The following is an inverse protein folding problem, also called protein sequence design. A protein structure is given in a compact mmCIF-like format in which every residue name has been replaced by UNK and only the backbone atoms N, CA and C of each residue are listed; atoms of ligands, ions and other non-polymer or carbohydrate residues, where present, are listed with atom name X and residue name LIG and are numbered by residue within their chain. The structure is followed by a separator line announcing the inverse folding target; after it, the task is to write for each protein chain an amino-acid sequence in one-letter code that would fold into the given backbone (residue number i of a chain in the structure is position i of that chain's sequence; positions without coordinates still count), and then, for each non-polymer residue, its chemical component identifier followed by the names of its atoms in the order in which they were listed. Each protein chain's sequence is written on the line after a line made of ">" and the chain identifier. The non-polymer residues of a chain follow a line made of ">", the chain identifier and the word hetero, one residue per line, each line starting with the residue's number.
data_IF_654383575066
#
_entry.id   IF_654383575066
#
_cell.length_a   1.000
_cell.length_b   1.000
_cell.length_c   1.000
_cell.angle_alpha   90.00
_cell.angle_beta   90.00
_cell.angle_gamma   90.00
#
_symmetry.space_group_name_H-M   'P 1'
#
loop_
_entity.id
_entity.type
_entity.pdbx_description
1 polymer ?
#
# COMPACT_ATOMS: atom_id res chain seq x y z
N UNK A 1 15.51 -7.73 14.33
CA UNK A 1 16.08 -6.78 12.97
C UNK A 1 15.56 -5.66 13.07
N UNK A 2 14.18 -5.04 12.52
CA UNK A 2 14.12 -3.59 13.04
C UNK A 2 14.94 -2.95 14.14
N UNK A 3 14.76 -3.16 15.38
CA UNK A 3 15.43 -2.79 16.27
C UNK A 3 16.71 -3.30 16.72
N UNK A 4 17.11 -3.69 15.62
CA UNK A 4 18.47 -3.78 16.13
C UNK A 4 19.48 -2.98 14.91
N UNK A 5 18.91 -2.68 13.92
CA UNK A 5 19.30 -2.19 12.76
C UNK A 5 18.95 -1.07 12.12
N UNK A 6 17.76 -0.63 13.02
CA UNK A 6 16.82 0.79 13.03
C UNK A 6 16.53 0.78 10.86
N UNK A 7 16.28 -0.14 10.21
CA UNK A 7 16.09 -0.19 8.60
C UNK A 7 14.97 -0.67 8.88
N UNK A 8 14.20 0.36 8.24
CA UNK A 8 12.48 0.23 7.84
C UNK A 8 12.25 -0.87 6.96
N UNK A 9 13.35 -1.26 6.38
CA UNK A 9 12.93 -2.71 5.42
C UNK A 9 12.53 -3.68 6.38
N UNK A 10 12.87 -3.90 7.82
CA UNK A 10 12.47 -4.90 8.61
C UNK A 10 11.48 -4.45 9.41
N UNK A 11 10.96 -3.45 8.98
CA UNK A 11 9.65 -3.16 9.99
C UNK A 11 8.23 -4.06 9.17
N UNK A 12 8.27 -5.49 10.35
CA UNK A 12 6.86 -5.89 10.32
C UNK A 12 5.90 -5.16 11.44
N UNK A 13 4.49 -5.08 10.27
CA UNK A 13 3.73 -4.36 11.18
C UNK A 13 3.00 -5.63 12.66
N UNK A 14 4.19 -6.10 13.66
CA UNK A 14 3.90 -6.49 14.75
C UNK A 14 2.93 -5.85 15.32
N UNK A 15 1.69 -6.00 15.01
CA UNK A 15 0.53 -5.90 16.37
C UNK A 15 0.43 -6.74 17.47
N UNK A 16 1.27 -5.87 18.10
CA UNK A 16 1.62 -6.36 19.85
C UNK A 16 0.36 -5.61 20.54
N UNK A 17 -0.80 -5.52 19.48
CA UNK A 17 -2.10 -5.37 20.47
C UNK A 17 -1.58 -6.58 21.57
N UNK A 18 -1.40 -6.49 22.40
CA UNK A 18 -1.69 -7.49 23.58
C UNK A 18 -3.55 -7.62 23.45
N UNK A 19 -3.76 -9.06 23.54
CA UNK A 19 -5.22 -9.23 23.36
C UNK A 19 -6.28 -8.90 24.57
N UNK A 20 -6.64 -7.64 24.70
CA UNK A 20 -7.54 -7.08 25.53
C UNK A 20 -8.72 -7.76 26.42
N UNK A 21 -8.78 -9.10 25.20
CA UNK A 21 -10.05 -10.18 25.92
C UNK A 21 -9.65 -11.84 25.69
N UNK A 22 -8.08 -11.86 25.84
CA UNK A 22 -7.20 -12.93 25.77
C UNK A 22 -8.03 -14.13 26.89
N UNK A 23 -8.81 -13.54 28.23
CA UNK A 23 -9.36 -14.30 28.80
C UNK A 23 -11.26 -15.04 28.27
N UNK A 24 -11.60 -14.06 27.96
CA UNK A 24 -12.86 -14.27 27.23
C UNK A 24 -12.55 -15.18 25.49
N UNK A 25 -11.55 -14.83 24.92
CA UNK A 25 -11.06 -15.58 23.93
C UNK A 25 -10.93 -17.38 24.28
N UNK A 26 -10.38 -17.36 25.43
CA UNK A 26 -9.88 -18.34 25.97
C UNK A 26 -11.41 -19.25 26.78
N UNK A 27 -12.09 -18.68 27.48
CA UNK A 27 -13.34 -18.72 27.01
C UNK A 27 -14.31 -19.38 25.93
N UNK A 28 -14.11 -18.94 25.34
CA UNK A 28 -15.02 -19.03 24.22
C UNK A 28 -14.31 -20.21 22.92
N UNK A 29 -12.99 -20.29 23.14
CA UNK A 29 -12.20 -21.25 22.01
C UNK A 29 -12.71 -22.43 22.45
N UNK A 30 -13.54 -23.37 21.06
CA UNK A 30 -13.53 -24.92 21.17
C UNK A 30 -12.57 -25.78 22.03
N UNK A 31 -13.19 -26.95 22.49
CA UNK A 31 -12.17 -27.50 23.24
C UNK A 31 -11.38 -28.42 21.90
N UNK A 32 -10.53 -28.20 22.76
CA UNK A 32 -9.13 -28.67 21.94
C UNK A 32 -9.33 -30.57 21.49
N UNK A 33 -9.07 -30.94 20.69
CA UNK A 33 -9.35 -32.48 20.10
C UNK A 33 -8.80 -33.20 20.88
N UNK A 34 -7.32 -33.07 21.86
CA UNK A 34 -6.88 -33.66 22.39
C UNK A 34 -7.42 -33.98 23.53
N UNK A 35 -8.58 -32.91 24.08
CA UNK A 35 -8.94 -32.68 25.74
C UNK A 35 -10.61 -33.32 25.17
N UNK A 36 -10.72 -33.59 23.67
CA UNK A 36 -12.69 -34.43 23.93
C UNK A 36 -11.94 -35.77 23.76
N UNK A 37 -10.27 -36.36 23.10
CA UNK A 37 -10.29 -37.66 23.07
C UNK A 37 -10.00 -38.48 24.37
N UNK A 38 -10.04 -38.16 25.51
CA UNK A 38 -9.46 -38.24 27.16
C UNK A 38 -9.08 -39.77 26.88
N UNK A 39 -7.81 -39.34 26.80
CA UNK A 39 -6.46 -40.89 27.54
C UNK A 39 -6.54 -41.90 26.93
N UNK A 40 -7.02 -41.92 25.97
CA UNK A 40 -6.61 -43.31 24.81
C UNK A 40 -5.42 -43.83 24.53
N UNK A 41 -4.94 -44.48 25.25
CA UNK A 41 -3.61 -44.71 24.84
C UNK A 41 -3.39 -45.02 23.13
N UNK A 42 -2.09 -45.30 23.00
CA UNK A 42 -1.49 -45.69 21.84
C UNK A 42 -1.93 -46.83 21.66
N UNK A 43 -2.89 -46.88 20.96
CA UNK A 43 -3.76 -48.35 19.97
C UNK A 43 -3.13 -48.15 18.64
N UNK A 44 -2.04 -49.07 17.69
CA UNK A 44 -2.17 -49.48 16.50
C UNK A 44 -2.66 -48.27 15.39
N UNK A 45 -1.69 -47.31 14.67
CA UNK A 45 -2.01 -46.81 13.22
C UNK A 45 -2.84 -47.39 12.75
N UNK A 46 -4.15 -47.71 12.46
CA UNK A 46 -4.62 -47.60 11.45
C UNK A 46 -4.49 -47.35 10.07
N UNK A 47 -4.60 -47.51 9.09
CA UNK A 47 -4.34 -46.62 8.08
C UNK A 47 -5.01 -45.65 7.83
N UNK A 48 -4.51 -44.19 7.43
CA UNK A 48 -4.81 -43.11 8.12
C UNK A 48 -6.81 -43.20 7.06
N UNK A 49 -7.46 -43.01 7.86
CA UNK A 49 -9.05 -42.99 7.31
C UNK A 49 -8.92 -41.60 6.95
N UNK A 50 -9.52 -41.82 5.60
CA UNK A 50 -9.95 -40.06 4.81
C UNK A 50 -10.72 -39.78 6.20
N UNK A 51 -10.49 -38.30 6.78
CA UNK A 51 -11.47 -37.17 7.58
C UNK A 51 -12.77 -36.98 6.79
N UNK A 52 -13.68 -37.73 7.62
CA UNK A 52 -15.36 -37.12 6.56
C UNK A 52 -15.61 -36.10 7.60
N UNK A 53 -16.66 -35.55 7.33
CA UNK A 53 -17.57 -34.67 7.54
C UNK A 53 -18.64 -34.77 8.50
N UNK A 54 -18.93 -36.34 8.51
CA UNK A 54 -19.54 -36.82 9.33
C UNK A 54 -18.93 -37.90 10.73
N UNK A 55 -17.43 -37.46 10.88
CA UNK A 55 -17.08 -38.25 12.06
C UNK A 55 -17.17 -37.62 13.26
N UNK A 56 -18.01 -38.57 14.17
CA UNK A 56 -18.17 -38.20 15.08
C UNK A 56 -17.30 -37.20 16.90
N UNK A 57 -16.33 -37.16 15.71
CA UNK A 57 -15.26 -36.57 16.49
C UNK A 57 -15.68 -34.88 16.43
N UNK A 58 -16.11 -34.51 15.17
CA UNK A 58 -16.56 -33.57 14.46
C UNK A 58 -17.91 -33.02 15.05
N UNK A 59 -18.68 -33.83 15.33
CA UNK A 59 -20.40 -33.83 15.53
C UNK A 59 -20.68 -32.16 15.90
N UNK A 60 -19.72 -31.77 16.95
CA UNK A 60 -20.11 -30.52 17.96
C UNK A 60 -19.15 -29.24 17.26
N UNK A 61 -18.43 -29.55 16.11
CA UNK A 61 -17.63 -29.03 15.27
C UNK A 61 -18.43 -27.75 14.19
N UNK A 62 -18.01 -26.43 14.63
CA UNK A 62 -18.49 -25.38 13.54
C UNK A 62 -17.56 -25.80 12.22
N UNK A 63 -18.20 -25.37 10.85
CA UNK A 63 -17.73 -25.79 9.74
C UNK A 63 -17.01 -23.89 8.91
N UNK A 64 -16.13 -23.82 8.45
CA UNK A 64 -15.60 -22.56 7.49
C UNK A 64 -15.51 -23.31 6.23
N UNK A 65 -16.73 -23.16 5.39
CA UNK A 65 -16.49 -23.15 3.87
C UNK A 65 -15.44 -22.17 2.77
N UNK A 66 -14.69 -22.79 2.31
CA UNK A 66 -13.86 -21.82 1.50
C UNK A 66 -14.63 -21.93 -0.17
N UNK A 67 -14.63 -20.39 -0.51
CA UNK A 67 -15.79 -20.34 -1.43
C UNK A 67 -14.61 -19.86 -2.30
N UNK A 68 -14.51 -20.36 -3.69
CA UNK A 68 -14.15 -20.02 -4.73
C UNK A 68 -13.80 -18.58 -4.87
N UNK A 69 -12.35 -17.45 -4.91
CA UNK A 69 -12.62 -16.89 -5.04
C UNK A 69 -13.35 -16.09 -5.85
N UNK A 70 -13.17 -14.63 -6.10
CA UNK A 70 -14.05 -14.22 -7.20
C UNK A 70 -13.30 -12.57 -7.69
N UNK A 71 -12.98 -12.54 -9.06
CA UNK A 71 -11.99 -11.67 -9.95
C UNK A 71 -13.10 -10.35 -10.18
N UNK A 72 -12.42 -9.44 -9.48
CA UNK A 72 -12.97 -8.39 -9.57
C UNK A 72 -12.47 -7.19 -11.16
N UNK A 73 -12.79 -6.94 -12.07
CA UNK A 73 -12.73 -6.46 -12.88
C UNK A 73 -12.14 -5.23 -13.02
N UNK A 74 -12.56 -4.13 -12.03
CA UNK A 74 -11.56 -3.30 -11.25
C UNK A 74 -10.55 -3.02 -10.74
N UNK A 75 -9.75 -4.45 -10.43
CA UNK A 75 -8.88 -4.80 -10.02
C UNK A 75 -7.29 -4.74 -11.83
N UNK A 76 -6.73 -3.71 -11.32
CA UNK A 76 -5.48 -4.23 -12.47
C UNK A 76 -4.44 -5.51 -11.81
N UNK A 77 -4.83 -5.70 -10.97
CA UNK A 77 -3.46 -6.42 -10.48
C UNK A 77 -3.46 -7.53 -11.71
N UNK A 78 -4.62 -8.20 -12.24
CA UNK A 78 -5.09 -8.55 -13.29
C UNK A 78 -4.20 -8.96 -14.34
N UNK A 79 -3.81 -7.42 -14.65
CA UNK A 79 -3.25 -6.91 -15.99
C UNK A 79 -1.70 -7.08 -15.70
N UNK A 80 -1.07 -7.66 -14.82
CA UNK A 80 0.27 -7.42 -14.69
C UNK A 80 0.67 -8.78 -14.75
N UNK A 81 1.83 -8.75 -15.19
CA UNK A 81 2.62 -10.27 -14.81
C UNK A 81 3.49 -10.67 -13.49
N UNK A 82 3.90 -11.96 -13.63
CA UNK A 82 4.48 -12.14 -11.68
C UNK A 82 5.48 -10.82 -11.79
N UNK A 83 6.24 -10.44 -13.09
CA UNK A 83 7.68 -9.94 -12.88
C UNK A 83 7.18 -8.45 -12.43
N UNK A 84 6.09 -7.87 -12.95
CA UNK A 84 5.36 -6.45 -12.42
C UNK A 84 5.16 -6.38 -11.33
N UNK A 85 4.25 -7.17 -10.73
CA UNK A 85 3.54 -7.38 -9.44
C UNK A 85 4.56 -7.85 -8.88
N UNK A 86 6.10 -8.45 -8.77
CA UNK A 86 7.12 -7.55 -7.97
C UNK A 86 7.54 -6.26 -7.61
N UNK A 87 7.49 -4.94 -8.57
CA UNK A 87 7.46 -3.86 -8.27
C UNK A 87 6.03 -3.27 -8.25
N UNK A 88 5.17 -3.60 -8.91
CA UNK A 88 3.78 -3.28 -8.28
C UNK A 88 3.28 -3.22 -6.75
N UNK A 89 3.17 -4.12 -6.01
CA UNK A 89 3.21 -4.75 -5.04
C UNK A 89 3.96 -4.30 -3.82
N UNK A 90 3.40 -3.57 -2.86
CA UNK A 90 4.53 -3.02 -1.56
C UNK A 90 5.14 -4.33 -0.88
N UNK A 91 6.24 -4.61 -1.03
CA UNK A 91 7.19 -5.33 -0.40
C UNK A 91 7.69 -4.79 1.12
N UNK A 92 7.11 -3.48 1.05
CA UNK A 92 8.20 -2.48 2.08
C UNK A 92 6.95 -1.50 2.92
N UNK A 93 7.70 -1.14 3.80
CA UNK A 93 6.81 -0.19 4.49
C UNK A 93 6.40 1.62 3.24
N UNK A 94 5.38 1.71 2.82
CA UNK A 94 4.83 2.43 1.91
C UNK A 94 5.60 3.94 2.39
N UNK A 95 6.49 4.57 2.35
CA UNK A 95 7.40 6.07 2.05
C UNK A 95 6.25 6.83 1.25
N UNK A 96 5.77 7.85 2.34
CA UNK A 96 5.48 9.07 1.58
C UNK A 96 6.26 9.96 0.06
N UNK A 97 5.83 9.52 -1.00
CA UNK A 97 6.63 10.60 -1.69
C UNK A 97 6.37 12.17 -2.44
N UNK A 98 6.14 13.05 -2.08
CA UNK A 98 5.34 14.21 -2.21
C UNK A 98 5.99 15.24 -3.37
N UNK A 99 5.37 15.42 -4.23
CA UNK A 99 5.06 16.24 -5.68
C UNK A 99 4.55 17.58 -4.80
N UNK A 100 5.12 18.74 -6.02
CA UNK A 100 4.67 19.77 -5.99
C UNK A 100 4.26 19.88 -7.32
N UNK A 101 3.04 19.85 -8.01
CA UNK A 101 2.11 19.67 -9.03
C UNK A 101 1.62 20.91 -9.44
N UNK A 102 1.82 21.86 -10.05
CA UNK A 102 1.18 22.69 -11.36
C UNK A 102 -0.11 22.26 -11.76
N UNK A 103 -0.75 23.79 -11.74
CA UNK A 103 -1.73 23.22 -12.79
C UNK A 103 -1.25 23.05 -14.50
N UNK A 104 -1.89 22.18 -15.20
CA UNK A 104 -1.24 21.57 -16.38
C UNK A 104 0.24 20.82 -16.59
N UNK A 105 0.46 20.14 -15.60
CA UNK A 105 1.42 19.38 -15.18
C UNK A 105 0.82 17.96 -14.99
N UNK A 106 1.41 16.92 -14.99
CA UNK A 106 0.63 15.32 -14.70
C UNK A 106 1.81 14.85 -13.51
N UNK A 107 1.47 14.29 -13.29
CA UNK A 107 2.84 13.18 -12.13
C UNK A 107 2.18 11.73 -12.77
N UNK A 108 3.04 11.23 -13.38
CA UNK A 108 3.45 10.12 -13.64
C UNK A 108 4.01 8.79 -12.58
N UNK A 109 3.73 7.65 -12.71
CA UNK A 109 3.71 6.49 -11.55
C UNK A 109 3.82 5.59 -12.49
N UNK A 110 5.44 5.30 -12.54
CA UNK A 110 6.06 4.09 -13.51
C UNK A 110 4.86 4.50 -15.29
N UNK A 111 4.48 3.26 -15.52
CA UNK A 111 4.00 3.60 -16.88
C UNK A 111 2.50 3.07 -16.62
N UNK A 112 2.53 3.13 -15.13
CA UNK A 112 0.79 2.42 -14.53
C UNK A 112 0.02 3.17 -13.92
N UNK A 113 0.30 4.06 -14.04
CA UNK A 113 -1.07 5.37 -13.12
C UNK A 113 -0.19 7.14 -13.77
N UNK A 114 -1.06 7.74 -13.80
CA UNK A 114 -0.76 9.03 -14.51
C UNK A 114 -1.95 9.86 -13.44
N UNK A 115 -1.91 11.02 -13.16
CA UNK A 115 -3.13 12.12 -12.39
C UNK A 115 -2.11 13.32 -13.22
N UNK A 116 -3.22 13.96 -13.58
CA UNK A 116 -3.23 15.19 -14.40
C UNK A 116 -3.99 16.51 -13.75
N UNK A 117 -3.32 17.30 -13.26
CA UNK A 117 -3.48 18.63 -12.50
C UNK A 117 -4.31 19.95 -13.69
N UNK A 118 -5.95 19.39 -14.21
CA UNK A 118 -6.34 20.53 -15.10
C UNK A 118 -6.38 21.61 -14.35
N UNK A 119 -7.24 22.02 -13.22
CA UNK A 119 -7.57 23.50 -13.22
C UNK A 119 -7.57 23.37 -11.61
N UNK A 120 -7.38 24.63 -11.02
CA UNK A 120 -7.70 25.12 -9.62
C UNK A 120 -8.17 26.54 -9.14
N UNK A 121 -9.39 26.46 -8.44
CA UNK A 121 -9.52 28.32 -8.81
C UNK A 121 -8.62 29.63 -7.79
N UNK A 122 -7.98 28.42 -6.89
CA UNK A 122 -7.39 29.93 -5.82
C UNK A 122 -5.94 29.13 -6.06
N UNK A 123 -5.10 27.94 -5.89
CA UNK A 123 -3.87 27.36 -6.22
C UNK A 123 -3.56 27.64 -7.52
N UNK A 124 -2.08 27.74 -7.95
CA UNK A 124 -1.19 27.72 -9.26
C UNK A 124 -0.49 25.83 -9.12
N UNK A 125 -0.64 25.71 -8.04
CA UNK A 125 -0.15 24.23 -7.37
C UNK A 125 -0.30 23.47 -6.29
N UNK A 126 -0.58 22.34 -6.83
CA UNK A 126 -1.06 21.35 -5.64
C UNK A 126 0.01 20.53 -5.14
N UNK A 127 -0.01 19.97 -4.05
CA UNK A 127 0.98 18.71 -3.38
C UNK A 127 -0.14 17.71 -3.60
N UNK A 128 0.80 16.61 -4.46
CA UNK A 128 0.48 15.43 -4.72
C UNK A 128 1.54 14.06 -3.70
N UNK A 129 1.00 13.68 -2.71
CA UNK A 129 1.60 12.85 -1.91
C UNK A 129 1.43 11.07 -2.42
N UNK A 130 2.35 10.73 -2.84
CA UNK A 130 2.13 9.64 -3.59
C UNK A 130 2.60 8.28 -2.36
N UNK A 131 1.63 7.02 -2.12
CA UNK A 131 1.73 6.11 -1.49
C UNK A 131 1.67 4.32 -2.44
N UNK A 132 2.51 4.47 -2.94
CA UNK A 132 2.59 3.18 -3.57
C UNK A 132 4.21 2.64 -3.56
N UNK A 133 4.15 1.61 -4.45
CA UNK A 133 5.22 0.53 -4.10
C UNK A 133 7.21 1.46 -4.27
N UNK A 134 7.76 1.37 -4.10
CA UNK A 134 9.05 2.57 -4.12
C UNK A 134 9.71 2.15 -5.01
N UNK A 135 9.60 0.87 -5.42
CA UNK A 135 10.34 0.26 -7.07
C UNK A 135 9.44 1.16 -8.24
N UNK A 136 8.20 1.98 -7.85
CA UNK A 136 7.79 2.31 -8.46
C UNK A 136 8.45 3.72 -9.67
N UNK A 137 8.93 4.55 -10.35
CA UNK A 137 9.39 5.78 -10.17
C UNK A 137 8.50 6.54 -10.69
N UNK A 138 8.60 7.79 -9.72
CA UNK A 138 7.88 8.80 -10.17
C UNK A 138 8.56 10.07 -11.23
N UNK A 139 7.43 10.81 -11.84
CA UNK A 139 8.14 12.09 -12.91
C UNK A 139 7.12 12.69 -12.92
N UNK A 140 7.29 14.29 -13.25
CA UNK A 140 6.22 14.90 -13.30
C UNK A 140 6.81 15.89 -13.98
N UNK A 141 5.93 16.07 -15.11
CA UNK A 141 6.35 17.43 -16.11
C UNK A 141 4.98 17.48 -16.62
N UNK A 142 5.34 18.96 -17.62
CA UNK A 142 3.84 19.21 -18.50
C UNK A 142 2.93 18.26 -19.02
N UNK A 143 1.91 18.31 -19.34
CA UNK A 143 0.86 17.61 -19.42
C UNK A 143 0.57 17.09 -20.91
N UNK A 144 1.16 18.07 -21.48
CA UNK A 144 1.32 18.17 -23.09
C UNK A 144 2.40 17.24 -23.74
N UNK A 145 3.76 17.28 -22.83
CA UNK A 145 4.86 16.63 -23.13
C UNK A 145 4.52 14.88 -22.85
N UNK A 146 3.60 14.63 -21.85
CA UNK A 146 3.39 12.97 -21.72
C UNK A 146 3.05 12.00 -22.41
N UNK A 147 2.41 12.64 -23.33
CA UNK A 147 2.06 11.70 -24.40
C UNK A 147 3.65 11.03 -25.26
N UNK A 148 4.02 11.75 -25.48
CA UNK A 148 5.47 11.49 -26.36
C UNK A 148 6.52 11.03 -25.32
N UNK A 149 6.64 11.29 -23.94
CA UNK A 149 7.82 10.43 -22.90
C UNK A 149 7.04 9.27 -22.69
N UNK A 150 5.56 9.27 -22.47
CA UNK A 150 5.30 7.43 -22.62
C UNK A 150 5.88 6.56 -23.77
N UNK A 151 5.39 7.23 -25.13
CA UNK A 151 5.45 6.05 -26.17
C UNK A 151 7.23 6.00 -26.16
N UNK A 152 8.31 7.36 -25.77
CA UNK A 152 9.43 6.67 -25.55
C UNK A 152 10.18 6.12 -24.82
N UNK A 153 9.57 5.45 -23.81
CA UNK A 153 9.78 5.71 -22.58
C UNK A 153 9.13 4.22 -22.06
N UNK A 154 7.81 3.63 -22.70
CA UNK A 154 6.97 2.74 -22.20
C UNK A 154 8.01 1.13 -22.43
N UNK A 155 7.82 0.46 -20.98
CA UNK A 155 8.67 -0.81 -21.61
C UNK A 155 9.89 -0.62 -21.51
N UNK A 156 10.76 0.74 -20.80
CA UNK A 156 12.27 0.44 -20.62
C UNK A 156 12.21 0.54 -18.94
N UNK A 157 13.20 0.38 -18.75
CA UNK A 157 13.82 0.50 -17.75
C UNK A 157 13.43 2.10 -16.40
N UNK A 158 12.72 3.21 -17.36
CA UNK A 158 12.81 4.31 -16.68
C UNK A 158 11.54 4.34 -16.39
N UNK A 159 10.35 3.63 -16.72
CA UNK A 159 9.10 3.18 -16.55
C UNK A 159 8.56 2.55 -15.64
N UNK A 160 10.03 0.99 -15.42
CA UNK A 160 9.88 0.03 -14.30
C UNK A 160 8.58 -0.62 -14.97
N UNK A 161 7.49 -0.61 -15.45
CA UNK A 161 5.79 -1.24 -15.85
C UNK A 161 5.54 -0.65 -16.65
N UNK A 162 4.80 -1.42 -17.36
CA UNK A 162 4.93 -2.44 -17.92
C UNK A 162 6.74 -3.15 -18.10
N UNK A 163 6.70 -3.72 -18.24
CA UNK A 163 7.89 -4.94 -19.03
C UNK A 163 8.29 -6.07 -19.18
N UNK A 164 9.18 -6.66 -20.10
CA UNK A 164 8.65 -7.94 -20.76
C UNK A 164 8.76 -7.64 -22.85
N UNK A 165 9.23 -7.00 -23.06
CA UNK A 165 9.36 -6.50 -24.38
C UNK A 165 8.37 -5.92 -25.28
N UNK A 166 8.40 -6.54 -26.30
CA UNK A 166 7.40 -5.76 -27.51
C UNK A 166 5.72 -6.42 -27.51
N UNK A 167 6.33 -7.76 -27.51
CA UNK A 167 4.99 -8.82 -27.51
C UNK A 167 3.92 -8.45 -26.10
N UNK A 168 4.72 -7.74 -25.02
CA UNK A 168 4.30 -7.54 -23.86
C UNK A 168 3.53 -6.30 -23.86
N UNK A 169 3.80 -5.24 -24.55
CA UNK A 169 3.63 -3.91 -24.71
C UNK A 169 2.55 -3.92 -24.99
N UNK A 170 2.29 -4.71 -26.66
CA UNK A 170 1.16 -4.68 -27.84
C UNK A 170 0.19 -5.21 -26.93
N UNK A 171 0.09 -5.99 -25.56
CA UNK A 171 -0.66 -6.55 -24.62
C UNK A 171 -0.90 -5.63 -23.36
N UNK A 172 -0.56 -4.79 -23.12
CA UNK A 172 -0.56 -3.40 -22.37
C UNK A 172 -1.75 -2.58 -22.76
N UNK A 173 -2.91 -2.60 -21.85
CA UNK A 173 -4.09 -1.62 -21.94
C UNK A 173 -3.60 -0.32 -22.07
N UNK A 174 -4.29 0.56 -23.16
CA UNK A 174 -4.39 1.83 -23.48
C UNK A 174 -4.59 2.42 -21.55
N UNK A 175 -3.62 3.87 -21.49
CA UNK A 175 -4.13 4.61 -20.27
C UNK A 175 -5.42 4.96 -20.28
N UNK A 176 -6.13 5.01 -20.15
CA UNK A 176 -8.17 5.61 -19.89
C UNK A 176 -8.48 6.34 -18.70
N UNK A 177 -8.52 7.80 -18.62
CA UNK A 177 -8.47 8.46 -18.28
C UNK A 177 -10.08 8.65 -17.16
N UNK A 178 -10.27 9.21 -16.24
CA UNK A 178 -11.35 9.56 -15.25
C UNK A 178 -11.10 11.00 -14.66
N UNK A 179 -12.76 12.03 -15.09
CA UNK A 179 -11.93 13.40 -14.08
C UNK A 179 -12.74 13.41 -13.04
N UNK A 180 -12.20 14.18 -12.01
CA UNK A 180 -12.80 14.20 -10.95
C UNK A 180 -12.59 15.48 -10.04
N UNK A 181 -13.57 15.80 -9.86
CA UNK A 181 -13.88 17.42 -9.62
C UNK A 181 -13.97 17.44 -8.03
N UNK A 182 -12.94 18.13 -7.39
CA UNK A 182 -12.81 18.16 -5.75
C UNK A 182 -12.78 19.21 -5.41
N UNK A 183 -13.77 19.16 -3.95
CA UNK A 183 -13.53 20.40 -3.29
C UNK A 183 -12.67 20.23 -2.07
N UNK A 184 -11.77 21.62 -2.06
CA UNK A 184 -11.00 21.71 -0.46
C UNK A 184 -11.88 22.02 0.80
N UNK A 185 -10.81 22.03 1.97
CA UNK A 185 -11.24 22.32 2.87
C UNK A 185 -11.56 23.63 2.93
N UNK A 186 -12.24 24.29 4.43
CA UNK A 186 -12.19 25.36 4.82
C UNK A 186 -11.16 26.08 5.68
N UNK A 187 -10.09 25.25 5.97
CA UNK A 187 -8.71 24.81 6.72
C UNK A 187 -7.87 24.49 5.52
N UNK A 188 -8.13 24.46 4.24
CA UNK A 188 -6.88 24.02 3.41
C UNK A 188 -6.39 22.62 4.28
N UNK A 189 -5.61 22.23 3.32
CA UNK A 189 -4.65 20.76 3.84
C UNK A 189 -5.52 19.78 3.30
N UNK A 190 -5.34 18.81 3.67
CA UNK A 190 -5.99 17.22 2.41
C UNK A 190 -7.39 17.46 2.34
N UNK A 191 -7.33 17.21 0.78
CA UNK A 191 -8.59 17.41 -0.13
C UNK A 191 -9.42 15.82 -0.42
N UNK A 192 -8.59 14.89 -1.12
CA UNK A 192 -8.97 13.48 -1.22
C UNK A 192 -7.69 12.85 -1.11
N UNK A 193 -8.26 11.28 -1.24
CA UNK A 193 -7.22 10.68 -1.66
C UNK A 193 -7.79 9.84 -2.71
N UNK A 194 -7.29 10.05 -4.17
CA UNK A 194 -6.87 9.22 -5.55
C UNK A 194 -6.39 7.68 -5.15
N UNK A 195 -7.66 6.94 -5.56
CA UNK A 195 -7.34 5.49 -5.40
C UNK A 195 -7.09 4.81 -6.13
N UNK A 196 -5.86 4.34 -7.29
CA UNK A 196 -5.63 3.53 -7.83
C UNK A 196 -5.10 1.99 -7.47
N UNK A 197 -6.50 1.24 -7.90
CA UNK A 197 -6.88 0.24 -6.91
C UNK A 197 -5.58 -0.72 -6.96
N UNK A 198 -4.91 -1.67 -6.36
CA UNK A 198 -3.85 -2.46 -6.16
C UNK A 198 -2.47 -1.70 -6.33
N UNK A 199 -2.41 -0.57 -7.23
CA UNK A 199 -1.14 0.13 -7.19
C UNK A 199 -1.19 0.75 -6.20
N UNK A 200 -1.96 1.21 -5.20
CA UNK A 200 -1.82 2.51 -4.21
C UNK A 200 -2.96 3.79 -4.30
N UNK A 201 -2.50 4.94 -3.77
CA UNK A 201 -3.01 5.89 -4.00
C UNK A 201 -2.32 6.93 -3.91
N UNK A 202 -2.94 8.06 -3.76
CA UNK A 202 -2.58 9.97 -3.81
C UNK A 202 -3.27 10.41 -2.96
N UNK A 203 -2.46 11.18 -2.12
CA UNK A 203 -3.18 12.67 -1.65
C UNK A 203 -3.11 13.43 -2.36
N UNK A 204 -4.39 13.90 -2.76
CA UNK A 204 -4.13 15.57 -2.98
C UNK A 204 -4.09 16.36 -2.05
N UNK A 205 -3.68 17.62 -1.46
CA UNK A 205 -3.18 18.25 -0.20
C UNK A 205 -3.23 19.92 -1.36
N UNK A 206 -3.78 20.54 -0.88
CA UNK A 206 -4.23 22.18 -0.86
C UNK A 206 -3.47 23.30 -0.10
N UNK A 207 -2.69 24.08 0.11
CA UNK A 207 -2.51 25.06 0.86
C UNK A 207 -4.14 26.00 0.96
N UNK A 208 -4.54 26.19 -0.10
CA UNK A 208 -5.74 27.48 0.19
C UNK A 208 -6.74 26.91 0.77
N UNK A 209 -7.65 27.48 1.18
CA UNK A 209 -9.01 27.24 1.78
C UNK A 209 -9.83 27.08 0.68
N UNK A 210 -11.08 26.16 0.70
CA UNK A 210 -12.02 25.96 -0.22
C UNK A 210 -11.69 26.15 -1.60
N UNK A 211 -10.66 25.42 -2.41
CA UNK A 211 -10.55 25.37 -3.62
C UNK A 211 -11.36 24.69 -4.63
N UNK A 212 -11.50 24.79 -5.48
CA UNK A 212 -12.38 23.65 -6.26
C UNK A 212 -11.06 22.97 -7.16
N UNK A 213 -10.92 21.71 -7.64
CA UNK A 213 -9.94 21.35 -8.06
C UNK A 213 -10.28 20.53 -9.17
N UNK A 214 -10.65 20.12 -10.66
CA UNK A 214 -10.41 19.31 -11.73
C UNK A 214 -9.25 18.99 -11.98
N UNK A 215 -9.18 17.49 -11.64
CA UNK A 215 -8.02 16.80 -12.18
C UNK A 215 -8.75 15.29 -12.78
N UNK A 216 -7.76 14.92 -13.68
CA UNK A 216 -7.70 13.46 -14.30
C UNK A 216 -7.04 12.49 -14.08
N UNK A 217 -7.20 11.23 -13.80
CA UNK A 217 -6.18 9.87 -13.20
C UNK A 217 -6.82 9.57 -14.22
N UNK A 218 -5.67 8.62 -14.55
CA UNK A 218 -5.77 7.40 -15.78
C UNK A 218 -4.79 6.09 -15.06
N UNK A 219 -5.86 4.94 -15.26
CA UNK A 219 -5.13 3.38 -15.38
C UNK A 219 -5.25 2.91 -16.56
N UNK A 220 -4.27 1.43 -16.82
CA UNK A 220 -4.43 0.48 -17.67
C UNK A 220 -5.84 -0.06 -17.96
N UNK A 221 -6.71 0.81 -18.94
CA UNK A 221 -7.82 -0.10 -19.34
C UNK A 221 -9.21 1.52 -17.89
N UNK A 222 -8.51 1.97 -17.88
CA UNK A 222 -9.57 3.12 -16.46
C UNK A 222 -9.82 2.49 -15.50
N UNK A 223 -9.48 1.61 -14.97
CA UNK A 223 -9.78 0.39 -14.48
C UNK A 223 -9.75 0.46 -12.44
N UNK A 224 -9.88 0.77 -11.83
CA UNK A 224 -9.80 0.90 -10.11
C UNK A 224 -9.65 2.48 -9.78
N UNK A 225 -10.01 3.69 -10.44
CA UNK A 225 -10.19 4.60 -10.47
C UNK A 225 -11.23 5.19 -9.45
N UNK A 226 -11.05 5.64 -8.49
CA UNK A 226 -12.07 5.74 -7.17
C UNK A 226 -11.70 6.96 -6.20
N UNK A 227 -11.98 8.10 -5.50
CA UNK A 227 -11.91 8.96 -4.47
C UNK A 227 -13.06 8.71 -3.24
N UNK A 228 -11.84 8.60 -2.62
CA UNK A 228 -12.05 8.95 -0.83
C UNK A 228 -11.71 9.50 0.21
N UNK A 229 -12.21 9.86 1.13
CA UNK A 229 -11.88 10.86 2.42
C UNK A 229 -10.55 10.62 2.97
N UNK A 230 -9.40 11.34 3.07
CA UNK A 230 -8.21 11.49 3.11
C UNK A 230 -8.00 10.24 4.35
N UNK A 231 -7.05 9.24 4.02
CA UNK A 231 -6.77 8.51 5.33
C UNK A 231 -5.54 9.13 6.31
N UNK A 232 -4.93 9.48 5.69
CA UNK A 232 -3.41 10.48 6.18
C UNK A 232 -3.33 11.67 5.89
N UNK A 233 -4.49 12.68 6.24
CA UNK A 233 -4.60 14.31 6.35
C UNK A 233 -3.06 14.97 6.20
N UNK A 234 -2.40 15.27 7.12
CA UNK A 234 -1.75 15.34 7.54
C UNK A 234 -0.29 14.25 6.64
N UNK A 235 -0.13 13.76 6.06
CA UNK A 235 0.85 13.26 5.10
C UNK A 235 1.79 14.29 3.99
N UNK A 236 0.97 15.14 3.59
CA UNK A 236 1.87 15.92 3.10
C UNK A 236 2.53 16.86 3.61
N UNK A 237 2.70 17.20 5.26
CA UNK A 237 3.20 18.18 6.38
C UNK A 237 4.92 16.94 6.85
N UNK A 238 4.62 15.93 6.86
CA UNK A 238 5.93 14.89 6.42
C UNK A 238 6.69 14.87 5.56
N UNK A 239 6.51 15.56 4.83
CA UNK A 239 7.50 15.68 3.39
C UNK A 239 8.77 16.54 4.10
N UNK A 240 10.04 16.30 3.64
CA UNK A 240 11.45 16.95 3.85
C UNK A 240 11.47 18.09 2.95
N UNK A 241 13.38 18.40 3.05
CA UNK A 241 13.00 19.52 1.93
C UNK A 241 12.70 19.11 0.63
N UNK A 242 12.82 20.88 0.02
CA UNK A 242 12.64 20.68 -1.18
C UNK A 242 14.14 20.44 -1.64
N UNK A 243 14.22 19.12 -3.03
CA UNK A 243 15.17 18.95 -4.08
C UNK A 243 15.34 20.16 -4.79
N UNK A 244 16.16 20.69 -5.12
CA UNK A 244 16.82 21.99 -6.31
C UNK A 244 16.19 21.23 -7.70
N UNK A 245 15.49 22.17 -8.37
CA UNK A 245 15.73 21.83 -9.60
C UNK A 245 14.54 20.69 -10.75
N UNK A 246 13.76 20.06 -9.02
CA UNK A 246 12.79 19.08 -9.26
C UNK A 246 11.37 19.41 -9.15
N UNK A 247 10.08 18.45 -9.30
CA UNK A 247 9.22 18.71 -8.71
C UNK A 247 8.92 18.08 -6.89
N UNK A 248 10.36 17.58 -6.21
CA UNK A 248 10.18 16.40 -5.27
C UNK A 248 10.55 17.15 -4.25
N UNK A 249 9.98 16.69 -3.21
CA UNK A 249 9.96 16.61 -2.21
C UNK A 249 11.28 15.70 -1.60
N UNK A 250 12.44 15.47 -0.33
CA UNK A 250 13.18 14.63 0.23
C UNK A 250 11.81 14.03 1.13
N UNK A 251 12.03 12.23 0.85
CA UNK A 251 11.48 11.51 1.81
C UNK A 251 11.88 11.51 3.27
N UNK A 252 11.52 11.67 4.24
CA UNK A 252 12.04 11.90 5.77
C UNK A 252 12.31 10.41 5.72
N UNK A 253 13.18 9.66 7.04
CA UNK A 253 13.27 8.74 7.07
C UNK A 253 11.97 8.33 8.41
N UNK A 254 11.75 7.31 8.34
CA UNK A 254 10.63 7.32 9.29
C UNK A 254 11.01 6.63 10.70
N UNK A 255 10.49 7.40 11.78
CA UNK A 255 11.20 7.19 12.89
C UNK A 255 10.08 6.17 13.72
N UNK A 256 10.83 5.17 14.12
CA UNK A 256 10.31 4.12 14.54
C UNK A 256 10.11 4.77 16.25
N UNK A 257 8.64 4.84 17.14
CA UNK A 257 8.77 5.03 18.60
C UNK A 257 9.69 4.45 19.46
N UNK A 258 11.07 4.76 19.83
CA UNK A 258 11.22 3.35 20.57
C UNK A 258 10.76 3.16 22.31
N UNK A 259 10.35 2.47 22.32
CA UNK A 259 9.82 1.52 23.79
C UNK A 259 10.52 2.47 25.20
N UNK A 260 10.20 3.66 25.45
CA UNK A 260 11.32 4.11 26.30
C UNK A 260 10.75 3.43 27.47
N UNK A 261 9.56 3.04 28.00
CA UNK A 261 9.61 1.76 29.41
C UNK A 261 10.61 0.52 29.33
N UNK A 262 11.07 -0.12 27.97
CA UNK A 262 11.70 -1.32 27.82
C UNK A 262 13.21 -0.80 27.92
N UNK A 263 13.55 0.50 27.18
CA UNK A 263 15.03 0.97 26.96
C UNK A 263 15.33 1.22 28.29
N UNK A 264 14.04 1.66 29.27
CA UNK A 264 15.08 2.06 30.99
C UNK A 264 14.67 0.81 31.87
N UNK A 265 13.89 -0.20 31.47
CA UNK A 265 13.77 -1.31 32.47
C UNK A 265 15.14 -2.07 31.54
N UNK A 266 15.71 -2.43 30.67
CA UNK A 266 16.89 -3.11 30.03
C UNK A 266 18.40 -2.49 30.53
N UNK A 267 18.39 -1.04 30.97
CA UNK A 267 18.97 -0.44 31.38
C UNK A 267 19.37 -0.84 32.80
N UNK A 268 17.99 -0.61 33.67
CA UNK A 268 18.14 -1.46 35.28
C UNK A 268 18.71 -2.82 34.78
N UNK A 269 18.51 -3.64 34.45
CA UNK A 269 18.20 -4.63 34.04
C UNK A 269 20.01 -5.15 33.94
N UNK A 270 20.92 -4.32 33.78
CA UNK A 270 22.15 -4.91 33.45
C UNK A 270 22.66 -5.67 32.29
N UNK A 271 21.65 -5.73 31.55
CA UNK A 271 21.99 -6.33 30.60
C UNK A 271 23.10 -5.94 29.64
N UNK A 272 24.76 -6.36 29.69
CA UNK A 272 25.71 -6.65 29.07
C UNK A 272 25.49 -6.66 27.92
N UNK A 273 25.56 -6.24 26.83
CA UNK A 273 25.42 -6.85 25.25
C UNK A 273 26.55 -7.69 25.28
N UNK A 274 26.41 -8.68 25.23
CA UNK A 274 26.69 -9.89 24.74
C UNK A 274 27.19 -10.11 23.24
N UNK A 275 29.12 -10.02 23.22
CA UNK A 275 29.63 -9.53 22.01
C UNK A 275 28.91 -10.51 20.40
N UNK A 276 29.00 -9.98 19.84
CA UNK A 276 28.16 -10.55 18.35
C UNK A 276 29.32 -11.98 17.79
N UNK A 277 28.76 -12.96 18.33
CA UNK A 277 29.88 -14.18 16.83
C UNK A 277 29.01 -13.98 15.68
#
# INVERSE_FOLDING_TARGET
>A
MLQQTGDPKYAVLIGAIQNTYKEKEDESQPVAVSKITGGLSDEESEPARGWSIRDPVFAKGMWCYDTPGTVNDQQVLNLFTLDELIHVLPRRLLQPRTALVPVGYSLLIGGVARIDVLQTTMDRMVLLTTFVSADLPLNCMPTDEVESFLEENLGTKALVVPCGGKDRLAQWPAMEGQDFKLKGNKNGGAVADIVLSSIGWVLLTSPSKVPNINIRSYTPGGRGLAIRSPMLPYAAELRGKRIPATRFYKVKPVEFPVNERRSRTRRRKGFSKEPDF
#
